data_IF_280278124081
#
_entry.id   IF_280278124081
#
_cell.length_a   1.000
_cell.length_b   1.000
_cell.length_c   1.000
_cell.angle_alpha   90.00
_cell.angle_beta   90.00
_cell.angle_gamma   90.00
#
_symmetry.space_group_name_H-M   'P 1'
#
loop_
_entity.id
_entity.type
_entity.pdbx_description
1 polymer ?
#
# COMPACT_ATOMS: atom_id res chain seq x y z
N UNK A 1 -2.58 -17.53 11.56
CA UNK A 1 -1.54 -17.32 10.66
C UNK A 1 -1.84 -15.48 10.36
N UNK A 2 -0.34 -15.42 9.77
CA UNK A 2 0.19 -13.95 9.33
C UNK A 2 -0.70 -13.94 7.86
N UNK A 3 -0.87 -12.99 7.51
CA UNK A 3 -0.76 -12.42 6.04
C UNK A 3 0.30 -12.55 5.65
N UNK A 4 0.83 -13.39 4.20
CA UNK A 4 1.88 -12.92 3.20
C UNK A 4 1.47 -11.46 2.57
N UNK A 5 2.69 -10.62 2.74
CA UNK A 5 2.78 -9.53 1.71
C UNK A 5 3.46 -9.77 0.62
N UNK A 6 2.87 -9.31 -0.63
CA UNK A 6 4.00 -9.20 -1.72
C UNK A 6 4.80 -8.56 -1.35
N UNK A 7 6.19 -9.02 -1.94
CA UNK A 7 7.39 -7.45 -1.89
C UNK A 7 7.29 -7.27 -3.27
N UNK A 8 7.75 -5.92 -3.79
CA UNK A 8 8.43 -5.50 -4.84
C UNK A 8 9.59 -5.24 -5.01
N UNK A 9 10.73 -5.77 -5.18
CA UNK A 9 11.67 -5.45 -5.16
C UNK A 9 12.41 -4.23 -5.66
N UNK A 10 13.44 -3.34 -4.97
CA UNK A 10 13.87 -2.21 -5.99
C UNK A 10 14.91 -1.66 -5.18
N UNK A 11 14.99 -0.29 -5.47
CA UNK A 11 16.12 0.53 -4.17
C UNK A 11 15.51 0.82 -3.23
N UNK A 12 16.60 0.74 -2.02
CA UNK A 12 16.03 1.20 -0.67
C UNK A 12 15.90 2.53 -0.71
N UNK A 13 14.55 3.07 -0.04
CA UNK A 13 14.15 4.49 0.09
C UNK A 13 14.74 5.01 1.31
N UNK A 14 15.03 3.84 1.99
CA UNK A 14 15.11 4.34 3.67
C UNK A 14 13.87 3.99 3.89
N UNK A 15 12.51 4.22 3.86
CA UNK A 15 11.31 4.19 4.23
C UNK A 15 10.22 2.73 4.30
N UNK A 16 9.94 2.51 5.17
CA UNK A 16 9.21 1.42 5.27
C UNK A 16 7.41 1.57 4.27
N UNK A 17 7.80 1.04 3.21
CA UNK A 17 6.68 1.25 2.23
C UNK A 17 5.55 0.55 1.92
N UNK A 18 4.27 0.65 2.31
CA UNK A 18 2.81 -0.36 1.93
C UNK A 18 2.04 -0.19 1.98
N UNK A 19 1.49 -1.11 0.99
CA UNK A 19 -0.01 -0.72 -0.39
C UNK A 19 -0.56 -1.47 -0.25
N UNK A 20 -2.06 -0.96 0.51
CA UNK A 20 -3.56 -1.60 0.58
C UNK A 20 -4.07 -1.39 -0.45
N UNK A 21 -4.58 -2.29 -1.50
CA UNK A 21 -5.36 -2.46 -2.98
C UNK A 21 -6.59 -3.40 -2.49
N UNK A 22 -6.96 -3.38 -4.22
CA UNK A 22 -7.81 -3.90 -4.41
C UNK A 22 -7.41 -4.83 -5.70
N UNK A 23 -7.56 -5.98 -5.94
CA UNK A 23 -6.93 -6.32 -7.65
C UNK A 23 -7.61 -5.74 -8.66
N UNK A 24 -9.13 -5.52 -8.37
CA UNK A 24 -10.12 -4.42 -9.37
C UNK A 24 -10.04 -3.06 -9.84
N UNK A 25 -9.10 -2.55 -8.57
CA UNK A 25 -9.12 -1.32 -8.43
C UNK A 25 -8.29 -0.29 -9.23
N UNK A 26 -8.60 0.29 -10.10
CA UNK A 26 -7.91 1.04 -11.26
C UNK A 26 -6.66 2.18 -10.26
N UNK A 27 -7.20 2.74 -9.72
CA UNK A 27 -6.52 3.76 -8.89
C UNK A 27 -5.47 3.34 -8.04
N UNK A 28 -5.73 1.72 -7.35
CA UNK A 28 -4.57 1.27 -6.99
C UNK A 28 -3.38 0.68 -8.20
N UNK A 29 -4.03 0.23 -8.74
CA UNK A 29 -3.18 -0.26 -10.03
C UNK A 29 -2.56 1.23 -10.30
N UNK A 30 -2.94 2.10 -10.84
CA UNK A 30 -2.04 3.18 -11.48
C UNK A 30 -0.74 3.54 -9.99
N UNK A 31 -1.43 3.63 -8.52
CA UNK A 31 -0.26 3.79 -7.65
C UNK A 31 0.40 3.00 -7.35
N UNK A 32 0.40 1.44 -7.46
CA UNK A 32 1.43 0.46 -8.24
C UNK A 32 2.29 0.44 -8.79
N UNK A 33 1.79 1.10 -9.93
CA UNK A 33 2.66 1.22 -10.96
C UNK A 33 3.39 2.29 -10.98
N UNK A 34 3.06 3.37 -10.11
CA UNK A 34 3.82 4.76 -10.05
C UNK A 34 5.13 4.21 -9.17
N UNK A 35 4.90 3.24 -7.81
CA UNK A 35 5.53 2.93 -6.80
C UNK A 35 6.87 1.94 -7.42
N UNK A 36 6.83 1.12 -8.37
CA UNK A 36 7.22 0.74 -9.64
C UNK A 36 8.29 1.76 -10.57
N UNK A 37 7.31 2.80 -11.31
CA UNK A 37 8.40 3.47 -11.96
C UNK A 37 9.30 4.24 -10.86
N UNK A 38 9.12 4.52 -9.96
CA UNK A 38 10.27 5.18 -8.38
C UNK A 38 11.11 4.37 -8.07
N UNK A 39 11.55 3.15 -9.03
CA UNK A 39 12.35 2.31 -8.80
C UNK A 39 12.09 1.83 -7.00
N UNK A 40 11.55 2.17 -6.37
CA UNK A 40 11.95 1.40 -4.55
C UNK A 40 11.11 0.55 -4.47
N UNK A 41 11.89 -0.09 -3.39
CA UNK A 41 11.37 -1.13 -2.79
C UNK A 41 9.86 -0.91 -2.13
N UNK A 42 9.31 -1.70 -2.20
CA UNK A 42 7.30 -1.41 -1.68
C UNK A 42 6.93 -3.04 -1.45
N UNK A 43 6.28 -2.77 -0.55
CA UNK A 43 5.38 -4.14 0.12
C UNK A 43 3.83 -3.85 -0.70
N UNK A 44 2.80 -4.67 -1.15
CA UNK A 44 1.35 -4.49 -0.93
C UNK A 44 0.57 -5.97 -1.10
N UNK A 45 -0.56 -5.36 -0.44
CA UNK A 45 -1.63 -6.62 -0.34
C UNK A 45 -2.96 -6.48 -0.95
N UNK A 46 -3.33 -7.33 -1.83
CA UNK A 46 -4.72 -7.09 -2.42
C UNK A 46 -5.49 -8.01 -1.51
N UNK A 47 -6.60 -6.81 -0.71
CA UNK A 47 -6.98 -7.77 0.41
C UNK A 47 -8.55 -8.78 -0.07
N UNK A 48 -8.95 -8.14 -1.72
CA UNK A 48 -9.71 -9.29 -1.99
C UNK A 48 -9.23 -10.16 -2.87
N UNK A 49 -8.15 -10.23 -2.71
CA UNK A 49 -7.28 -11.96 -2.84
C UNK A 49 -6.72 -12.82 -1.80
N UNK A 50 -6.69 -12.38 -0.34
CA UNK A 50 -6.31 -12.83 0.34
C UNK A 50 -7.38 -14.03 0.82
N UNK A 51 -7.26 -15.21 1.87
CA UNK A 51 -7.90 -15.85 2.29
C UNK A 51 -9.31 -15.28 3.36
N UNK A 52 -9.94 -15.67 3.29
CA UNK A 52 -11.49 -14.93 3.78
C UNK A 52 -11.16 -14.84 5.38
N UNK A 53 -10.45 -15.85 6.06
CA UNK A 53 -10.42 -15.89 7.68
C UNK A 53 -8.85 -14.63 7.33
N UNK A 54 -8.38 -14.66 6.82
CA UNK A 54 -7.20 -13.25 7.05
C UNK A 54 -7.88 -11.79 7.03
N UNK A 55 -9.37 -11.82 6.38
CA UNK A 55 -9.39 -10.27 5.55
C UNK A 55 -9.59 -9.47 6.62
N UNK A 56 -10.41 -10.05 8.36
CA UNK A 56 -10.97 -9.28 9.03
C UNK A 56 -9.64 -8.56 9.72
N UNK A 57 -8.54 -9.44 9.74
CA UNK A 57 -7.33 -9.24 10.06
C UNK A 57 -6.51 -7.83 9.81
N UNK A 58 -6.55 -7.85 8.41
CA UNK A 58 -6.34 -7.05 7.41
C UNK A 58 -6.63 -5.99 7.24
N UNK A 59 -7.97 -5.95 7.36
CA UNK A 59 -9.32 -4.73 7.55
C UNK A 59 -8.92 -4.40 8.92
N UNK A 60 -8.71 -4.48 9.76
CA UNK A 60 -8.49 -3.68 11.36
C UNK A 60 -7.22 -3.37 10.92
N UNK A 61 -5.74 -4.02 10.63
CA UNK A 61 -4.61 -3.70 9.98
C UNK A 61 -4.87 -1.99 9.08
N UNK A 62 -5.86 -1.78 8.36
CA UNK A 62 -5.74 -0.90 7.41
C UNK A 62 -6.52 0.33 7.93
N UNK A 63 -7.88 -0.26 8.80
CA UNK A 63 -8.36 0.80 9.77
C UNK A 63 -7.50 1.48 11.13
N UNK A 64 -6.32 0.52 11.13
CA UNK A 64 -5.81 1.19 12.83
C UNK A 64 -4.75 2.82 12.01
N UNK A 65 -4.85 2.76 10.66
CA UNK A 65 -3.65 4.02 10.01
C UNK A 65 -4.82 4.41 9.14
N UNK A 66 -5.71 3.87 8.52
CA UNK A 66 -7.17 4.41 7.56
C UNK A 66 -8.35 4.49 8.29
N UNK A 67 -8.97 4.81 9.15
CA UNK A 67 -10.28 4.96 9.52
C UNK A 67 -11.48 4.54 8.69
N UNK A 68 -11.56 5.52 7.48
CA UNK A 68 -12.61 5.18 6.13
C UNK A 68 -12.27 3.73 5.82
N UNK A 69 -11.14 2.97 5.69
CA UNK A 69 -10.88 1.82 4.89
C UNK A 69 -11.12 2.27 3.13
N UNK A 70 -10.64 3.19 2.91
CA UNK A 70 -10.61 3.56 1.47
C UNK A 70 -9.49 3.25 0.53
N UNK A 71 -9.78 2.66 -0.30
CA UNK A 71 -8.31 2.26 -1.59
C UNK A 71 -8.12 2.87 -2.50
N UNK A 72 -6.98 3.11 -2.76
CA UNK A 72 -5.76 2.86 -2.34
C UNK A 72 -5.18 3.10 -1.42
N UNK A 73 -4.42 2.16 0.04
CA UNK A 73 -4.01 3.50 1.33
C UNK A 73 -2.37 2.49 1.04
N UNK A 74 -1.59 4.10 1.35
CA UNK A 74 -0.01 3.89 1.14
C UNK A 74 0.16 4.11 2.44
N UNK A 75 1.26 3.71 3.10
CA UNK A 75 1.81 3.65 4.20
C UNK A 75 3.39 3.98 3.89
N UNK A 76 3.57 5.16 4.45
CA UNK A 76 5.29 5.49 4.31
C UNK A 76 5.72 5.81 5.62
N UNK A 77 6.49 4.61 6.37
CA UNK A 77 6.79 4.51 7.91
C UNK A 77 5.45 5.26 8.52
N UNK A 78 4.95 6.41 8.60
CA UNK A 78 4.05 6.79 9.18
C UNK A 78 3.31 8.04 8.77
N UNK A 79 3.37 8.07 7.61
CA UNK A 79 2.44 9.27 6.60
C UNK A 79 1.35 7.90 6.34
N UNK A 80 0.26 8.56 6.06
CA UNK A 80 -0.76 7.61 5.42
C UNK A 80 -1.20 8.86 4.04
N UNK A 81 -1.09 8.10 3.14
CA UNK A 81 -1.51 8.60 1.57
C UNK A 81 -3.03 7.67 1.49
N UNK A 82 -4.05 8.33 1.52
CA UNK A 82 -5.16 7.94 0.67
C UNK A 82 -5.77 8.40 -0.77
N UNK A 83 -5.98 7.24 -1.61
CA UNK A 83 -5.90 7.65 -3.14
C UNK A 83 -5.17 7.68 -3.66
N UNK A 84 -5.17 7.72 -4.87
CA UNK A 84 -4.23 8.31 -5.87
C UNK A 84 -3.19 9.63 -5.83
N UNK A 85 -2.26 9.67 -5.30
CA UNK A 85 -2.30 11.16 -4.77
C UNK A 85 0.12 11.51 -4.99
N UNK A 86 0.09 11.32 -6.40
CA UNK A 86 1.43 10.86 -6.65
C UNK A 86 2.34 12.11 -6.03
N UNK A 87 1.71 13.39 -5.91
CA UNK A 87 2.57 14.35 -5.26
C UNK A 87 3.30 14.11 -3.74
N UNK A 88 1.82 13.45 -3.37
CA UNK A 88 1.77 12.97 -1.53
C UNK A 88 2.56 12.08 -1.27
N UNK A 89 2.62 10.84 -2.36
CA UNK A 89 3.75 9.96 -2.40
C UNK A 89 5.06 10.38 -2.38
N UNK A 90 5.41 11.10 -3.02
CA UNK A 90 6.61 11.44 -3.26
C UNK A 90 7.16 12.48 -2.23
N UNK A 91 6.50 13.07 -1.77
CA UNK A 91 6.61 13.70 -0.65
C UNK A 91 6.76 12.99 0.80
N UNK A 92 6.25 12.34 1.18
CA UNK A 92 6.72 11.25 1.86
C UNK A 92 7.73 10.66 1.54
N UNK A 93 7.99 10.22 0.29
CA UNK A 93 9.26 9.41 0.34
C UNK A 93 10.30 10.65 0.14
N UNK A 94 10.33 11.85 0.00
CA UNK A 94 11.39 12.48 0.26
C UNK A 94 11.90 13.10 -1.32
N UNK A 95 11.44 12.95 -2.26
CA UNK A 95 11.16 13.07 -3.65
C UNK A 95 11.23 14.04 -4.35
#
# INVERSE_FOLDING_TARGET
MSVEWETVEGRDSGHDVRLYALSTCVWCKKTRALLEELGISFRYIYVDLIAKEDRGDTIRGLRSVNPSGNFPTVVIDDIVVVGYKPDRLKEGLGL
#
